data_IF_463757714023
#
_entry.id   IF_463757714023
#
_cell.length_a   1.000
_cell.length_b   1.000
_cell.length_c   1.000
_cell.angle_alpha   90.00
_cell.angle_beta   90.00
_cell.angle_gamma   90.00
#
_symmetry.space_group_name_H-M   'P 1'
#
loop_
_entity.id
_entity.type
_entity.pdbx_description
1 polymer ?
#
# COMPACT_ATOMS: atom_id res chain seq x y z
N UNK A 1 -3.61 6.68 -16.38
CA UNK A 1 -4.02 7.38 -15.18
C UNK A 1 -3.43 6.16 -13.91
N UNK A 2 -2.27 6.36 -13.11
CA UNK A 2 -1.61 5.91 -12.78
C UNK A 2 -1.99 5.92 -11.27
N UNK A 3 -2.12 4.29 -10.21
CA UNK A 3 -3.06 4.95 -9.16
C UNK A 3 -1.73 5.28 -8.27
N UNK A 4 -1.80 6.32 -7.75
CA UNK A 4 -0.81 7.61 -7.02
C UNK A 4 -0.99 6.81 -5.59
N UNK A 5 -0.77 5.93 -5.31
CA UNK A 5 -0.21 5.26 -3.65
C UNK A 5 0.68 5.80 -3.24
N UNK A 6 1.07 6.30 -3.82
CA UNK A 6 2.11 6.96 -2.92
C UNK A 6 1.83 8.60 -2.57
N UNK A 7 0.58 9.11 -2.94
CA UNK A 7 0.03 9.71 -2.43
C UNK A 7 -1.17 9.89 -1.52
N UNK A 8 -1.52 8.45 -1.44
CA UNK A 8 -2.07 7.52 -0.02
C UNK A 8 -1.74 7.41 1.25
N UNK A 9 -1.48 7.66 2.01
CA UNK A 9 -0.33 7.81 3.11
C UNK A 9 -1.16 6.27 3.69
N UNK A 10 -2.14 6.19 3.81
CA UNK A 10 -3.24 5.41 4.13
C UNK A 10 -2.77 3.79 3.16
N UNK A 11 -3.01 3.66 2.12
CA UNK A 11 -2.76 2.92 1.22
C UNK A 11 -0.94 2.33 1.61
N UNK A 12 -0.08 2.92 1.32
CA UNK A 12 1.35 2.73 1.50
C UNK A 12 1.87 2.42 3.07
N UNK A 13 0.95 2.40 4.13
CA UNK A 13 0.78 2.35 5.16
C UNK A 13 0.61 0.64 5.29
N UNK A 14 -0.74 0.26 5.04
CA UNK A 14 -1.01 -1.06 4.74
C UNK A 14 -0.45 -1.70 3.57
N UNK A 15 0.15 -1.52 2.47
CA UNK A 15 1.45 -1.93 1.77
C UNK A 15 2.70 -2.65 2.61
N UNK A 16 3.01 -1.21 3.19
CA UNK A 16 4.66 -1.30 3.86
C UNK A 16 4.23 -2.93 5.04
N UNK A 17 3.19 -2.52 5.81
CA UNK A 17 2.72 -3.87 6.82
C UNK A 17 2.31 -4.86 6.09
N UNK A 18 1.75 -5.35 4.64
CA UNK A 18 2.15 -6.22 4.22
C UNK A 18 3.12 -6.84 4.03
N UNK A 19 3.98 -5.88 3.20
CA UNK A 19 5.68 -6.23 3.08
C UNK A 19 6.52 -6.48 3.94
N UNK A 20 6.07 -6.21 5.83
CA UNK A 20 6.96 -6.56 6.75
C UNK A 20 6.58 -8.17 7.78
N UNK A 21 4.92 -8.04 7.40
CA UNK A 21 4.58 -9.18 8.37
C UNK A 21 4.25 -10.56 7.41
N UNK A 22 4.87 -10.35 5.57
CA UNK A 22 4.55 -11.60 4.82
C UNK A 22 5.43 -12.37 4.59
N UNK A 23 6.11 -13.77 4.51
CA UNK A 23 6.85 -13.73 4.14
C UNK A 23 7.73 -13.78 3.06
N UNK A 24 8.32 -13.96 2.30
CA UNK A 24 9.48 -13.50 1.29
C UNK A 24 9.06 -13.91 -0.20
N UNK A 25 7.99 -15.59 0.16
CA UNK A 25 7.23 -15.82 -0.63
C UNK A 25 5.58 -16.19 -0.91
N UNK A 26 5.65 -15.08 0.27
CA UNK A 26 3.86 -14.80 0.93
C UNK A 26 3.45 -14.20 -0.92
N UNK A 27 2.23 -14.75 -1.70
CA UNK A 27 1.64 -13.55 -2.67
C UNK A 27 1.74 -12.13 -2.49
N UNK A 28 1.02 -12.34 -1.23
CA UNK A 28 0.56 -10.73 -0.95
C UNK A 28 1.61 -9.73 -0.27
N UNK A 29 2.73 -10.39 0.40
CA UNK A 29 4.07 -9.50 0.44
C UNK A 29 5.10 -9.57 -0.64
N UNK A 30 4.82 -10.62 -1.56
CA UNK A 30 5.70 -10.14 -3.01
C UNK A 30 4.97 -8.95 -3.71
N UNK A 31 3.22 -8.82 -3.55
CA UNK A 31 2.48 -7.98 -4.07
C UNK A 31 2.72 -6.34 -3.76
N UNK A 32 2.90 -6.68 -2.41
CA UNK A 32 3.12 -5.32 -1.67
C UNK A 32 4.76 -4.53 -1.80
N UNK A 33 5.75 -5.57 -1.60
CA UNK A 33 6.67 -5.10 -2.21
C UNK A 33 7.28 -4.33 -3.89
N UNK A 34 6.63 -5.28 -5.08
CA UNK A 34 6.63 -4.73 -5.96
C UNK A 34 5.70 -3.34 -6.14
N UNK A 35 4.88 -3.18 -5.71
CA UNK A 35 3.97 -1.91 -5.88
C UNK A 35 4.67 -0.62 -4.81
N UNK A 36 5.75 -0.92 -3.05
CA UNK A 36 6.23 -0.02 -2.79
C UNK A 36 7.71 0.38 -3.93
N UNK A 37 8.33 -0.85 -4.54
CA UNK A 37 9.65 -0.47 -5.09
C UNK A 37 8.98 0.22 -6.36
N UNK A 38 7.89 1.10 -6.76
CA UNK A 38 7.96 0.77 -8.49
C UNK A 38 7.89 0.08 -9.28
N UNK A 39 8.10 -1.22 -9.22
CA UNK A 39 8.37 -2.15 -10.19
C UNK A 39 6.82 -2.58 -10.90
N UNK A 40 5.77 -2.17 -10.41
CA UNK A 40 4.27 -2.61 -10.79
C UNK A 40 3.51 -1.54 -10.45
N UNK A 41 2.44 -0.88 -10.86
CA UNK A 41 1.17 -0.35 -10.35
C UNK A 41 0.34 -1.10 -9.92
N UNK A 42 -0.39 -1.06 -8.64
CA UNK A 42 -1.25 -2.00 -8.31
C UNK A 42 -2.52 -2.58 -8.87
N UNK A 43 -2.62 -1.97 -9.68
CA UNK A 43 -3.42 -2.62 -10.82
C UNK A 43 -2.70 -3.92 -12.03
N UNK A 44 -1.19 -3.60 -12.38
CA UNK A 44 -0.94 -4.20 -12.78
C UNK A 44 -0.02 -5.36 -11.95
N UNK A 45 0.10 -4.90 -10.65
CA UNK A 45 0.65 -6.01 -9.84
C UNK A 45 -0.88 -6.92 -9.41
N UNK A 46 -1.69 -6.64 -9.47
CA UNK A 46 -3.53 -7.42 -9.33
C UNK A 46 -3.57 -8.32 -10.48
N UNK A 47 -2.91 -7.92 -12.21
CA UNK A 47 -3.56 -8.56 -12.94
C UNK A 47 -2.46 -10.19 -13.22
N UNK A 48 -1.38 -9.87 -12.12
CA UNK A 48 -0.52 -11.15 -12.26
C UNK A 48 -1.48 -12.09 -11.28
N UNK A 49 -2.08 -13.51 -11.47
CA UNK A 49 -2.83 -14.46 -11.76
C UNK A 49 -2.03 -15.10 -10.22
N UNK A 50 -1.06 -15.23 -10.16
CA UNK A 50 -0.90 -15.58 -8.27
C UNK A 50 -0.85 -14.10 -7.27
N UNK A 51 -0.87 -13.10 -7.33
CA UNK A 51 -0.94 -11.93 -6.84
C UNK A 51 -2.45 -11.84 -6.53
N UNK A 52 -3.20 -11.47 -7.79
CA UNK A 52 -4.93 -11.60 -8.23
C UNK A 52 -5.48 -12.25 -7.20
N UNK A 53 -5.05 -13.69 -6.99
CA UNK A 53 -5.54 -14.77 -6.30
C UNK A 53 -5.45 -14.74 -4.67
N UNK A 54 -4.26 -14.69 -4.52
CA UNK A 54 -4.25 -14.26 -3.26
C UNK A 54 -4.52 -13.02 -2.45
N UNK A 55 -4.97 -12.03 -2.86
CA UNK A 55 -5.88 -10.78 -3.04
C UNK A 55 -7.07 -11.30 -2.73
N UNK A 56 -7.96 -12.01 -3.83
CA UNK A 56 -9.21 -12.31 -3.62
C UNK A 56 -9.32 -13.46 -2.68
N UNK A 57 -8.60 -14.13 -2.29
CA UNK A 57 -8.56 -15.31 -1.25
C UNK A 57 -8.21 -14.58 0.01
N UNK A 58 -7.62 -13.72 0.15
CA UNK A 58 -7.19 -12.64 1.79
C UNK A 58 -8.97 -11.56 1.93
N UNK A 59 -9.18 -11.29 0.96
CA UNK A 59 -10.16 -10.49 1.02
C UNK A 59 -11.63 -10.98 1.24
N UNK A 60 -11.83 -12.08 0.58
CA UNK A 60 -13.35 -13.42 1.29
C UNK A 60 -13.20 -13.77 2.64
N UNK A 61 -11.51 -14.41 2.94
CA UNK A 61 -11.75 -14.65 4.49
C UNK A 61 -11.76 -13.19 4.97
N UNK A 62 -11.25 -12.02 4.88
CA UNK A 62 -12.00 -10.97 5.55
C UNK A 62 -13.37 -10.41 5.85
N UNK A 63 -13.66 -10.79 4.41
CA UNK A 63 -15.24 -10.46 4.90
C UNK A 63 -16.05 -11.71 6.03
N UNK A 64 -15.44 -12.93 5.54
CA UNK A 64 -16.18 -14.04 6.03
C UNK A 64 -15.58 -14.19 8.10
N UNK A 65 -14.48 -13.40 8.46
CA UNK A 65 -14.20 -13.19 9.71
C UNK A 65 -15.31 -12.21 10.14
N UNK A 66 -15.33 -10.68 9.26
CA UNK A 66 -16.17 -9.58 10.01
C UNK A 66 -17.78 -10.41 9.81
N UNK A 67 -17.63 -10.97 9.19
CA UNK A 67 -19.44 -11.85 8.79
C UNK A 67 -19.33 -12.34 10.39
N UNK A 68 -18.36 -13.25 10.77
CA UNK A 68 -18.41 -14.03 11.68
C UNK A 68 -19.04 -13.00 13.23
N UNK A 69 -18.05 -11.70 12.81
CA UNK A 69 -17.70 -10.92 14.04
C UNK A 69 -19.54 -10.47 14.94
N UNK A 70 -19.89 -10.28 16.09
CA UNK A 70 -20.70 -10.08 17.13
C UNK A 70 -20.85 -8.07 15.97
N UNK A 71 -22.07 -7.59 16.84
CA UNK A 71 -22.15 -6.38 16.19
C UNK A 71 -21.28 -5.28 17.10
N UNK A 72 -21.15 -5.60 18.27
CA UNK A 72 -19.94 -4.59 19.03
C UNK A 72 -18.89 -4.87 18.41
N UNK A 73 -18.20 -5.83 18.39
CA UNK A 73 -17.06 -6.04 17.68
C UNK A 73 -16.73 -5.48 16.61
N UNK A 74 -17.89 -5.80 15.50
CA UNK A 74 -18.34 -4.73 14.25
C UNK A 74 -17.72 -3.45 14.52
N UNK A 75 -18.70 -2.48 15.65
CA UNK A 75 -18.69 -1.20 15.51
C UNK A 75 -17.11 -0.75 15.89
N UNK A 76 -17.05 -1.31 16.60
CA UNK A 76 -15.61 -1.19 17.35
C UNK A 76 -14.24 -0.86 16.10
N UNK A 77 -14.55 -1.94 14.87
CA UNK A 77 -13.59 -2.34 14.02
C UNK A 77 -13.97 -1.25 12.89
N UNK A 78 -14.81 -0.64 12.68
CA UNK A 78 -14.89 0.61 12.19
C UNK A 78 -14.68 1.49 12.68
N UNK A 79 -14.90 1.76 13.90
CA UNK A 79 -14.20 2.45 14.50
C UNK A 79 -12.73 2.89 14.70
N UNK A 80 -11.70 2.11 14.44
CA UNK A 80 -10.46 1.44 14.62
C UNK A 80 -10.50 2.35 12.89
N UNK A 81 -10.44 1.47 11.90
CA UNK A 81 -10.48 1.59 10.66
C UNK A 81 -10.61 3.11 10.09
N UNK A 82 -12.20 3.91 10.50
CA UNK A 82 -12.30 5.34 10.62
C UNK A 82 -10.94 6.40 11.39
N UNK A 83 -10.72 5.81 12.42
CA UNK A 83 -9.19 6.41 12.77
C UNK A 83 -8.17 6.52 12.11
N UNK A 84 -7.76 5.36 11.88
CA UNK A 84 -6.99 4.69 10.50
C UNK A 84 -7.06 5.77 9.26
N UNK A 85 -7.75 6.22 8.62
CA UNK A 85 -8.16 6.45 7.64
C UNK A 85 -8.46 8.20 8.03
N UNK A 86 -8.41 8.51 9.23
CA UNK A 86 -8.78 9.95 9.59
C UNK A 86 -7.13 10.39 9.75
N UNK A 87 -6.42 9.27 10.18
CA UNK A 87 -4.52 9.75 10.58
C UNK A 87 -3.91 9.16 9.17
N UNK A 88 -4.11 8.73 8.59
CA UNK A 88 -3.94 8.34 7.37
C UNK A 88 -3.94 10.16 6.37
N UNK A 89 -5.51 10.37 6.40
CA UNK A 89 -5.45 11.48 5.97
C UNK A 89 -4.70 13.01 6.45
N UNK A 90 -4.31 12.80 7.55
CA UNK A 90 -3.43 13.86 8.35
C UNK A 90 -1.95 13.60 8.10
N UNK A 91 -1.74 12.20 7.71
CA UNK A 91 -0.26 12.03 7.10
C UNK A 91 0.33 12.19 6.17
N UNK A 92 -1.11 12.98 5.56
CA UNK A 92 -0.55 13.93 3.88
C UNK A 92 0.04 14.56 3.93
N UNK A 93 -0.19 15.75 4.85
CA UNK A 93 0.86 16.64 4.89
C UNK A 93 2.00 17.06 5.10
N UNK A 94 2.91 17.33 4.26
CA UNK A 94 4.74 16.85 3.93
C UNK A 94 5.03 15.65 3.57
N UNK A 95 4.92 15.69 2.51
CA UNK A 95 5.62 15.03 1.52
C UNK A 95 6.37 16.77 0.69
N UNK A 96 7.64 16.61 1.08
CA UNK A 96 8.55 17.76 0.89
C UNK A 96 9.70 16.94 -0.03
N UNK A 97 9.36 17.19 -1.39
CA UNK A 97 9.51 16.54 -2.73
C UNK A 97 10.97 17.08 -2.48
N UNK A 98 11.83 15.89 -1.82
CA UNK A 98 13.11 15.11 -2.15
C UNK A 98 13.51 14.62 -3.19
N UNK A 99 14.50 15.34 -4.41
CA UNK A 99 15.52 15.33 -5.05
C UNK A 99 14.41 15.53 -6.18
N UNK A 100 14.74 16.75 -6.93
CA UNK A 100 15.72 17.25 -8.13
C UNK A 100 16.62 16.95 -8.72
N UNK A 101 16.93 15.86 -9.66
CA UNK A 101 18.51 15.50 -9.98
C UNK A 101 19.06 16.64 -10.43
N UNK A 102 20.69 16.33 -9.53
CA UNK A 102 21.66 17.22 -9.96
C UNK A 102 21.82 17.09 -11.92
N UNK A 103 21.57 17.96 -11.94
CA UNK A 103 22.10 18.41 -13.75
C UNK A 103 24.11 18.54 -13.55
N UNK A 104 24.32 17.81 -13.70
CA UNK A 104 25.89 17.92 -13.89
C UNK A 104 25.66 18.29 -15.16
N UNK A 105 26.97 18.97 -15.92
CA UNK A 105 27.39 19.56 -17.25
C UNK A 105 27.53 21.19 -17.21
N UNK A 106 28.97 21.52 -17.04
CA UNK A 106 29.85 21.03 -18.38
C UNK A 106 30.72 22.12 -18.61
N UNK A 107 32.61 22.37 -18.34
CA UNK A 107 33.43 22.65 -19.05
C UNK A 107 33.60 24.15 -18.63
N UNK A 108 34.88 25.12 -18.05
CA UNK A 108 35.53 25.08 -19.18
C UNK A 108 36.89 25.32 -18.16
N UNK A 109 37.74 24.80 -18.46
CA UNK A 109 39.09 25.36 -18.05
C UNK A 109 39.59 26.21 -19.26
N UNK A 110 39.68 28.02 -18.56
CA UNK A 110 41.20 28.17 -19.15
C UNK A 110 41.48 29.39 -18.35
#
# INVERSE_FOLDING_TARGET
MTDDIHRQPLARAVLTTLAKSRAGNDPLGSLARAVLSGDADLRTAATFSWHGRALDDAFTASLDERDALSRDERIEWERQARQLREAGAELTVEVEALDSPATEGREEQR
#
